data_IF_201658975894
#
_entry.id   IF_201658975894
#
_cell.length_a   1.000
_cell.length_b   1.000
_cell.length_c   1.000
_cell.angle_alpha   90.00
_cell.angle_beta   90.00
_cell.angle_gamma   90.00
#
_symmetry.space_group_name_H-M   'P 1'
#
loop_
_entity.id
_entity.type
_entity.pdbx_description
1 polymer ?
#
# COMPACT_ATOMS: atom_id res chain seq x y z
N UNK A 1 6.35 1.86 0.57
CA UNK A 1 6.55 2.51 -0.59
C UNK A 1 5.78 1.34 -1.69
N UNK A 2 5.24 1.00 -2.39
CA UNK A 2 4.37 -0.18 -3.26
C UNK A 2 4.42 -0.04 -4.67
N UNK A 3 4.74 1.85 -5.09
CA UNK A 3 4.61 2.44 -6.28
C UNK A 3 5.02 3.53 -6.64
N UNK A 4 6.00 3.33 -7.85
CA UNK A 4 7.35 4.35 -8.24
C UNK A 4 7.20 5.00 -9.17
N UNK A 5 7.63 6.68 -9.33
CA UNK A 5 7.07 7.08 -10.43
C UNK A 5 7.01 6.39 -11.71
N UNK A 6 6.20 6.66 -12.61
CA UNK A 6 6.02 6.11 -13.51
C UNK A 6 4.95 4.45 -13.51
N UNK A 7 5.01 4.42 -12.78
CA UNK A 7 4.40 2.88 -12.37
C UNK A 7 3.24 2.59 -12.10
N UNK A 8 2.06 1.80 -13.03
CA UNK A 8 0.49 1.90 -12.64
C UNK A 8 0.74 0.13 -11.39
N UNK A 9 -0.20 1.06 -10.30
CA UNK A 9 -0.65 -0.19 -9.21
C UNK A 9 -1.93 -0.54 -9.31
N UNK A 10 -1.95 -1.86 -9.10
CA UNK A 10 -3.25 -2.04 -9.38
C UNK A 10 -3.66 -2.66 -7.84
N UNK A 11 -5.04 -3.05 -6.87
CA UNK A 11 -4.93 -3.67 -5.97
C UNK A 11 -6.53 -3.76 -5.58
N UNK A 12 -6.30 -5.09 -6.11
CA UNK A 12 -8.07 -5.75 -6.78
C UNK A 12 -7.88 -7.28 -5.59
N UNK A 13 -8.92 -7.33 -5.26
CA UNK A 13 -9.38 -8.64 -4.17
C UNK A 13 -7.70 -8.78 -3.26
N UNK A 14 -7.21 -7.57 -2.71
CA UNK A 14 -6.74 -7.09 -1.70
C UNK A 14 -4.88 -7.93 -2.31
N UNK A 15 -4.80 -7.81 -3.91
CA UNK A 15 -3.75 -8.85 -4.47
C UNK A 15 -3.31 -7.13 -5.22
N UNK A 16 -1.64 -6.84 -4.72
CA UNK A 16 -1.00 -5.78 -5.09
C UNK A 16 -0.49 -5.91 -6.89
N UNK A 17 -0.79 -5.83 -7.73
CA UNK A 17 -0.35 -5.65 -9.07
C UNK A 17 0.67 -4.25 -9.52
N UNK A 18 1.75 -4.49 -9.59
CA UNK A 18 2.76 -3.32 -10.51
C UNK A 18 2.90 -3.36 -11.69
N UNK A 19 2.54 -2.50 -12.65
CA UNK A 19 3.41 -2.55 -14.10
C UNK A 19 2.38 -3.97 -14.65
N UNK A 20 1.41 -4.45 -14.19
CA UNK A 20 0.49 -5.81 -14.95
C UNK A 20 1.37 -6.69 -13.88
N UNK A 21 2.15 -6.73 -13.32
CA UNK A 21 2.44 -7.93 -12.44
C UNK A 21 2.29 -7.99 -10.83
N UNK A 22 1.37 -9.25 -11.17
CA UNK A 22 1.16 -9.69 -9.22
C UNK A 22 2.50 -9.82 -8.74
N UNK A 23 2.08 -9.24 -7.49
CA UNK A 23 3.10 -9.74 -6.35
C UNK A 23 2.88 -10.62 -5.42
N UNK A 24 3.27 -11.36 -5.53
CA UNK A 24 3.32 -12.76 -5.05
C UNK A 24 3.19 -12.85 -2.84
N UNK A 25 2.35 -13.43 -3.10
CA UNK A 25 1.61 -13.58 -1.23
C UNK A 25 1.77 -14.77 -0.95
N UNK A 26 2.33 -15.08 0.26
CA UNK A 26 2.36 -16.27 0.96
C UNK A 26 1.51 -16.14 2.37
N UNK A 27 0.67 -17.14 2.32
CA UNK A 27 -0.01 -17.06 4.02
C UNK A 27 0.39 -17.38 5.37
N UNK A 28 0.79 -17.04 5.69
CA UNK A 28 1.37 -17.32 7.34
C UNK A 28 0.76 -17.83 8.65
N UNK A 29 -0.58 -17.28 8.32
CA UNK A 29 -1.30 -18.11 9.73
C UNK A 29 -2.21 -16.28 10.32
N UNK A 30 -2.86 -17.16 11.40
CA UNK A 30 -3.68 -15.70 12.10
C UNK A 30 -2.50 -14.96 12.72
N UNK A 31 -2.94 -13.53 12.71
CA UNK A 31 -2.15 -12.67 13.47
C UNK A 31 -3.63 -11.69 14.71
N UNK A 32 -2.75 -11.50 15.99
CA UNK A 32 -3.91 -10.67 15.96
C UNK A 32 -3.18 -9.18 16.29
N UNK A 33 -3.78 -8.17 16.13
CA UNK A 33 -3.83 -6.94 16.00
C UNK A 33 -3.74 -6.51 17.71
N UNK A 34 -2.53 -6.19 18.14
CA UNK A 34 -2.68 -5.67 19.74
C UNK A 34 -3.12 -4.55 20.22
N UNK A 35 -3.76 -3.49 19.14
CA UNK A 35 -4.13 -2.68 18.70
C UNK A 35 -5.60 -2.69 19.18
N UNK A 36 -5.95 -3.16 18.26
CA UNK A 36 -7.66 -3.77 17.80
C UNK A 36 -8.49 -4.81 18.49
N UNK A 37 -7.41 -6.10 18.96
CA UNK A 37 -7.47 -7.43 19.33
C UNK A 37 -8.38 -7.71 18.06
N UNK A 38 -8.24 -7.44 16.74
CA UNK A 38 -8.85 -8.23 15.68
C UNK A 38 -7.82 -9.09 15.42
N UNK A 39 -8.09 -10.49 14.85
CA UNK A 39 -7.66 -11.48 14.39
C UNK A 39 -7.19 -10.95 12.77
N UNK A 40 -6.04 -11.19 12.13
CA UNK A 40 -6.47 -10.62 11.02
C UNK A 40 -5.25 -12.22 9.97
N UNK A 41 -5.37 -12.30 8.87
CA UNK A 41 -4.67 -13.12 8.37
C UNK A 41 -2.87 -12.18 7.98
N UNK A 42 -2.18 -12.79 8.85
CA UNK A 42 -0.81 -12.43 8.23
C UNK A 42 -0.04 -12.90 6.73
N UNK A 43 0.41 -12.43 5.96
CA UNK A 43 0.58 -12.80 4.89
C UNK A 43 2.54 -12.02 4.51
N UNK A 44 3.10 -12.72 3.93
CA UNK A 44 4.28 -12.12 3.04
C UNK A 44 4.07 -11.76 1.43
N UNK A 45 4.17 -10.54 1.55
CA UNK A 45 3.94 -10.24 0.08
C UNK A 45 5.60 -9.65 -0.22
N UNK A 46 5.86 -10.42 -1.61
CA UNK A 46 7.27 -9.71 -2.42
C UNK A 46 6.61 -8.97 -3.55
N UNK A 47 7.33 -7.69 -3.17
CA UNK A 47 7.25 -6.48 -3.49
C UNK A 47 8.42 -6.14 -4.50
N UNK A 48 8.60 -6.83 -5.58
CA UNK A 48 10.06 -6.53 -6.52
C UNK A 48 10.85 -7.86 -5.76
N UNK A 49 12.42 -7.47 -5.64
CA UNK A 49 13.02 -7.89 -4.93
C UNK A 49 13.07 -8.44 -3.25
N UNK A 50 12.38 -7.30 -2.74
CA UNK A 50 11.91 -7.09 -1.26
C UNK A 50 10.85 -7.82 -0.50
N UNK A 51 10.74 -8.69 0.47
CA UNK A 51 9.86 -9.72 1.17
C UNK A 51 9.33 -8.60 2.18
N UNK A 52 8.18 -8.77 2.57
CA UNK A 52 7.66 -7.74 3.94
C UNK A 52 6.77 -8.49 4.14
N UNK A 53 6.49 -8.32 5.47
CA UNK A 53 5.01 -9.00 6.11
C UNK A 53 3.56 -7.87 6.56
N UNK A 54 2.76 -8.32 6.19
CA UNK A 54 1.66 -7.94 5.75
C UNK A 54 0.06 -8.62 6.15
N UNK A 55 -0.82 -7.71 6.96
CA UNK A 55 -1.88 -8.01 7.65
C UNK A 55 -3.01 -7.93 6.56
N UNK A 56 -4.04 -8.65 6.61
CA UNK A 56 -4.90 -8.83 6.12
C UNK A 56 -6.13 -9.02 6.78
N UNK A 57 -7.50 -8.45 6.43
CA UNK A 57 -8.72 -8.68 7.60
C UNK A 57 -9.60 -9.57 6.05
N UNK A 58 -9.87 -10.66 6.26
CA UNK A 58 -10.46 -11.22 4.95
C UNK A 58 -12.29 -10.92 4.96
N UNK A 59 -12.65 -10.51 6.29
CA UNK A 59 -14.02 -10.00 6.75
C UNK A 59 -14.39 -8.89 5.70
N UNK A 60 -13.14 -7.91 5.58
CA UNK A 60 -13.39 -6.48 5.28
C UNK A 60 -13.47 -6.73 3.31
N UNK A 61 -14.19 -5.53 2.79
CA UNK A 61 -14.30 -5.29 2.08
C UNK A 61 -12.91 -4.82 0.98
N UNK A 62 -12.70 -5.39 0.10
CA UNK A 62 -11.55 -5.20 -1.05
C UNK A 62 -11.38 -3.98 -1.42
N UNK A 63 -12.66 -2.87 -1.55
CA UNK A 63 -12.40 -1.66 -2.09
C UNK A 63 -12.49 -1.09 -0.67
N UNK A 64 -11.74 0.57 -1.35
CA UNK A 64 -11.58 1.88 -0.80
C UNK A 64 -12.62 2.39 0.24
N UNK A 65 -12.85 1.72 1.88
CA UNK A 65 -13.38 2.10 2.80
C UNK A 65 -13.77 3.51 2.50
N UNK A 66 -15.51 3.64 2.04
CA UNK A 66 -15.76 5.46 2.13
C UNK A 66 -15.51 6.29 1.02
N UNK A 67 -14.26 5.18 0.53
CA UNK A 67 -13.79 6.25 -1.05
C UNK A 67 -12.97 7.20 -1.22
N UNK A 68 -11.94 7.97 -1.86
CA UNK A 68 -11.19 8.61 -1.58
C UNK A 68 -11.59 10.31 -0.98
N UNK A 69 -10.35 10.84 -0.17
CA UNK A 69 -10.91 11.83 0.57
C UNK A 69 -10.71 13.19 -0.35
N UNK A 70 -9.65 13.03 -1.19
CA UNK A 70 -9.58 14.25 -2.28
C UNK A 70 -9.84 14.09 -3.90
N UNK A 71 -10.33 14.78 -4.42
CA UNK A 71 -10.57 15.05 -5.86
C UNK A 71 -9.18 14.93 -6.54
N UNK A 72 -8.42 15.34 -6.39
CA UNK A 72 -6.76 15.07 -6.56
C UNK A 72 -6.42 13.59 -6.91
N UNK A 73 -7.41 12.67 -6.94
CA UNK A 73 -6.60 11.39 -7.01
C UNK A 73 -7.04 11.14 -8.95
N UNK A 74 -7.21 11.93 -9.55
CA UNK A 74 -7.22 12.06 -10.88
C UNK A 74 -6.61 10.90 -11.69
N UNK A 75 -5.67 10.46 -11.16
CA UNK A 75 -4.34 9.31 -11.79
C UNK A 75 -4.79 8.01 -11.34
N UNK A 76 -6.05 7.65 -10.04
CA UNK A 76 -6.66 6.52 -10.47
C UNK A 76 -8.18 6.13 -10.33
N UNK A 77 -8.38 5.25 -10.57
CA UNK A 77 -9.76 4.99 -10.65
C UNK A 77 -10.34 3.73 -9.73
N UNK A 78 -11.21 3.96 -9.30
CA UNK A 78 -11.96 2.64 -8.15
C UNK A 78 -12.63 1.90 -8.07
N UNK A 79 -13.16 0.90 -8.13
CA UNK A 79 -13.81 -0.53 -8.25
C UNK A 79 -14.09 -0.76 -7.21
N UNK A 80 -15.61 -1.36 -7.03
CA UNK A 80 -16.30 -2.43 -5.61
C UNK A 80 -14.76 -3.40 -5.12
N UNK A 81 -14.28 -3.65 -5.71
CA UNK A 81 -12.78 -4.55 -5.17
C UNK A 81 -11.59 -4.42 -5.45
N UNK A 82 -11.90 -2.78 -5.76
CA UNK A 82 -10.26 -2.76 -5.45
C UNK A 82 -10.25 -1.07 -6.15
N UNK A 83 -8.89 -1.25 -6.35
CA UNK A 83 -8.48 0.45 -7.27
C UNK A 83 -7.57 0.22 -8.29
N UNK A 84 -6.89 1.36 -9.36
CA UNK A 84 -5.96 1.24 -9.78
C UNK A 84 -5.44 2.70 -10.06
N UNK A 85 -4.05 3.38 -9.89
CA UNK A 85 -4.07 4.48 -9.49
C UNK A 85 -2.43 4.35 -10.81
N UNK A 86 -2.22 5.22 -11.61
CA UNK A 86 -0.70 5.48 -12.47
C UNK A 86 -0.29 6.78 -11.72
N UNK A 87 1.16 6.42 -11.16
CA UNK A 87 1.53 7.24 -10.41
C UNK A 87 2.36 7.90 -10.99
N UNK A 88 2.53 9.18 -10.66
CA UNK A 88 2.84 10.48 -11.81
C UNK A 88 4.76 10.50 -11.78
N UNK A 89 4.69 11.07 -12.24
CA UNK A 89 6.40 11.67 -12.44
C UNK A 89 6.51 12.39 -11.09
N UNK A 90 7.60 11.90 -10.25
CA UNK A 90 8.10 12.76 -8.98
C UNK A 90 7.34 12.67 -7.92
N UNK A 91 6.47 11.53 -7.89
CA UNK A 91 5.64 10.90 -7.45
C UNK A 91 6.17 9.65 -6.48
N UNK A 92 4.92 9.12 -5.70
CA UNK A 92 5.42 7.58 -5.21
C UNK A 92 3.53 7.21 -4.34
N UNK A 93 3.60 6.42 -4.46
CA UNK A 93 2.33 5.47 -3.84
C UNK A 93 2.61 4.17 -2.88
N UNK A 94 2.03 4.99 -1.66
CA UNK A 94 1.99 4.28 -0.03
C UNK A 94 0.71 3.33 0.18
N UNK A 95 1.28 2.15 0.89
CA UNK A 95 0.35 1.75 1.46
C UNK A 95 1.05 0.98 2.88
N UNK A 96 0.08 0.78 3.53
CA UNK A 96 0.30 0.51 4.61
C UNK A 96 0.09 -1.13 4.85
N UNK A 97 1.32 -1.64 5.79
CA UNK A 97 1.50 -3.03 5.51
C UNK A 97 -0.12 -3.88 6.51
N UNK A 98 -0.71 -3.23 7.39
CA UNK A 98 -1.99 -3.47 7.94
C UNK A 98 -3.24 -3.07 6.75
N UNK A 99 -3.79 -3.82 5.72
CA UNK A 99 -4.26 -3.09 4.56
C UNK A 99 -5.09 -2.98 4.90
N UNK A 100 -6.06 -3.14 5.78
CA UNK A 100 -7.40 -3.07 6.20
C UNK A 100 -7.72 -2.16 6.96
N UNK A 101 -6.34 -1.21 7.58
CA UNK A 101 -6.72 -0.37 8.78
C UNK A 101 -5.54 0.50 8.51
N UNK A 102 -4.88 1.15 6.98
CA UNK A 102 -4.03 2.71 7.31
C UNK A 102 -5.04 3.13 6.27
N UNK A 103 -4.45 4.65 6.72
CA UNK A 103 -5.06 5.91 5.94
C UNK A 103 -3.85 6.33 5.20
N UNK A 104 -3.49 5.40 3.22
CA UNK A 104 -2.41 5.58 2.99
C UNK A 104 -2.42 6.38 1.45
N UNK A 105 -2.42 6.26 0.45
CA UNK A 105 -2.28 6.25 -0.85
C UNK A 105 -3.73 6.37 -1.58
N UNK A 106 -4.10 5.17 -0.89
CA UNK A 106 -5.66 5.02 -1.61
C UNK A 106 -6.42 5.87 -1.31
N UNK A 107 -6.04 6.81 -0.11
CA UNK A 107 -7.21 7.82 0.64
C UNK A 107 -6.65 9.20 0.37
N UNK A 108 -5.38 9.30 0.40
CA UNK A 108 -5.23 11.05 0.13
C UNK A 108 -4.27 11.26 -0.98
N UNK A 109 -4.12 9.94 -1.77
CA UNK A 109 -3.19 10.13 -3.35
C UNK A 109 -1.98 9.69 -3.13
N UNK A 110 -1.36 10.38 -4.18
CA UNK A 110 0.18 9.86 -4.67
C UNK A 110 1.17 11.28 -4.16
N UNK A 111 2.26 10.71 -3.43
CA UNK A 111 2.89 11.47 -2.32
C UNK A 111 3.94 12.24 -3.66
N UNK A 112 4.27 13.35 -3.18
CA UNK A 112 5.27 14.23 -3.93
C UNK A 112 6.74 14.05 -3.49
N UNK A 113 7.71 13.80 -4.67
CA UNK A 113 8.95 13.12 -4.36
C UNK A 113 9.33 14.38 -3.05
N UNK A 114 9.46 15.75 -3.23
CA UNK A 114 9.63 16.35 -1.86
C UNK A 114 9.34 16.18 -0.72
N UNK A 115 7.95 15.82 -0.54
CA UNK A 115 7.74 15.18 0.88
C UNK A 115 8.48 14.10 1.62
N UNK A 116 8.90 12.79 0.58
CA UNK A 116 10.00 12.14 0.93
C UNK A 116 11.22 12.65 1.71
N UNK A 117 11.92 13.37 1.14
CA UNK A 117 12.78 14.70 2.17
C UNK A 117 12.74 15.04 3.12
N UNK A 118 11.20 15.03 3.40
CA UNK A 118 10.25 15.34 4.50
C UNK A 118 9.81 14.66 5.64
N UNK A 119 8.51 14.90 5.26
CA UNK A 119 7.68 14.66 6.24
C UNK A 119 7.58 12.75 5.94
N UNK A 120 7.32 12.57 5.14
CA UNK A 120 6.92 11.15 4.57
C UNK A 120 8.60 10.29 5.05
N UNK A 121 9.42 10.88 4.75
CA UNK A 121 10.72 9.86 4.96
C UNK A 121 10.53 9.80 6.83
N UNK A 122 10.16 11.00 7.37
CA UNK A 122 10.69 10.83 8.75
C UNK A 122 9.66 10.33 8.99
N UNK A 123 8.51 9.27 8.64
CA UNK A 123 6.90 8.89 9.47
C UNK A 123 7.92 7.37 8.70
N UNK A 124 8.29 7.35 7.91
CA UNK A 124 8.75 5.55 7.45
C UNK A 124 9.83 4.90 8.96
N UNK A 125 10.37 6.04 8.99
CA UNK A 125 11.86 5.78 9.68
C UNK A 125 10.79 5.09 11.40
N UNK A 126 10.04 4.92 11.33
CA UNK A 126 9.18 4.58 12.84
C UNK A 126 8.80 3.34 12.05
N UNK A 127 9.33 2.80 10.72
CA UNK A 127 8.04 1.51 11.05
C UNK A 127 9.32 0.50 10.40
N UNK A 128 9.14 -0.79 11.14
CA UNK A 128 10.00 -1.57 10.74
C UNK A 128 10.79 -2.15 9.26
N UNK A 129 10.27 -1.41 8.44
CA UNK A 129 10.45 -1.62 7.15
C UNK A 129 11.65 -1.19 6.02
N UNK A 130 12.74 -0.58 7.05
CA UNK A 130 13.35 0.64 6.42
C UNK A 130 14.45 0.12 5.53
N UNK A 131 14.18 -1.29 5.13
CA UNK A 131 14.86 -1.74 3.70
C UNK A 131 14.08 -1.34 2.85
N UNK A 132 12.78 -0.97 2.44
CA UNK A 132 11.98 -0.48 1.58
C UNK A 132 12.58 1.14 1.21
N UNK A 133 12.65 1.66 2.08
CA UNK A 133 13.63 2.88 2.08
C UNK A 133 14.47 3.30 1.59
N UNK A 134 15.71 1.84 1.65
CA UNK A 134 16.57 2.05 0.92
C UNK A 134 16.31 2.27 -0.34
N UNK A 135 15.05 1.25 -1.27
CA UNK A 135 14.73 1.12 -2.28
C UNK A 135 14.30 2.59 -3.42
N UNK A 136 14.58 4.04 -2.44
CA UNK A 136 14.64 5.15 -2.74
C UNK A 136 15.78 5.71 -3.63
N UNK A 137 17.01 4.85 -3.38
CA UNK A 137 18.10 5.68 -3.45
C UNK A 137 18.52 4.88 -4.63
#
# INVERSE_FOLDING_TARGET
VVGLPGDTVTYVNKVLSVNGVEQRQTALGDWVDPDTLVTLTEREEQLGDVKHLMAVDDRAPAGVRGGPYDRGLEACRYFENGFECKVPADHYFMMGDNRDNSEDSRYWGVVPDNYLVGRAFFIWANFSEMSRIGSFK
#
